data_IF_652221513770
#
_entry.id   IF_652221513770
#
_cell.length_a   1.000
_cell.length_b   1.000
_cell.length_c   1.000
_cell.angle_alpha   90.00
_cell.angle_beta   90.00
_cell.angle_gamma   90.00
#
_symmetry.space_group_name_H-M   'P 1'
#
loop_
_entity.id
_entity.type
_entity.pdbx_description
1 polymer ?
#
# COMPACT_ATOMS: atom_id res chain seq x y z
N UNK A 1 -14.66 47.04 -60.10
CA UNK A 1 -13.57 45.78 -59.25
C UNK A 1 -14.45 45.67 -57.87
N UNK A 2 -15.20 44.33 -57.38
CA UNK A 2 -16.07 44.39 -56.86
C UNK A 2 -15.44 44.24 -55.33
N UNK A 3 -15.36 45.06 -54.56
CA UNK A 3 -15.61 45.68 -53.28
C UNK A 3 -16.11 44.92 -52.11
N UNK A 4 -16.94 44.06 -52.68
CA UNK A 4 -18.08 43.24 -51.66
C UNK A 4 -16.91 41.78 -51.95
N UNK A 5 -16.30 41.37 -53.02
CA UNK A 5 -15.83 40.10 -52.93
C UNK A 5 -14.42 40.15 -52.37
N UNK A 6 -13.85 41.15 -52.13
CA UNK A 6 -12.50 41.40 -51.36
C UNK A 6 -13.18 41.24 -49.70
N UNK A 7 -14.20 42.06 -49.67
CA UNK A 7 -14.77 41.37 -48.05
C UNK A 7 -14.56 40.12 -47.61
N UNK A 8 -15.41 39.12 -48.30
CA UNK A 8 -15.93 37.75 -48.39
C UNK A 8 -14.20 36.73 -48.68
N UNK A 9 -13.25 37.39 -49.18
CA UNK A 9 -12.42 36.92 -49.23
C UNK A 9 -11.52 37.23 -48.06
N UNK A 10 -11.24 38.18 -47.41
CA UNK A 10 -10.47 39.03 -46.06
C UNK A 10 -11.29 37.69 -44.99
N UNK A 11 -12.70 37.86 -45.00
CA UNK A 11 -13.62 37.04 -44.10
C UNK A 11 -13.14 35.82 -44.24
N UNK A 12 -13.26 34.86 -45.07
CA UNK A 12 -12.70 33.54 -45.52
C UNK A 12 -11.44 33.42 -45.04
N UNK A 13 -10.48 34.22 -44.90
CA UNK A 13 -9.15 34.04 -44.61
C UNK A 13 -9.08 34.27 -43.17
N UNK A 14 -9.51 34.90 -42.52
CA UNK A 14 -9.57 35.38 -40.93
C UNK A 14 -10.35 33.64 -40.33
N UNK A 15 -11.31 33.36 -40.99
CA UNK A 15 -12.01 32.65 -40.47
C UNK A 15 -11.31 30.99 -40.61
N UNK A 16 -10.23 31.03 -41.36
CA UNK A 16 -9.26 29.74 -41.96
C UNK A 16 -7.76 30.22 -40.27
N UNK A 17 -7.63 31.25 -40.50
CA UNK A 17 -6.55 31.41 -39.70
C UNK A 17 -7.00 31.02 -37.90
N UNK A 18 -8.36 31.17 -37.65
CA UNK A 18 -8.97 31.05 -36.34
C UNK A 18 -8.87 29.25 -35.78
N UNK A 19 -9.88 28.68 -37.22
CA UNK A 19 -9.79 27.36 -37.48
C UNK A 19 -8.47 26.65 -37.25
N UNK A 20 -7.42 26.87 -37.96
CA UNK A 20 -5.86 26.43 -37.82
C UNK A 20 -5.38 26.53 -36.33
N UNK A 21 -5.41 27.84 -35.56
CA UNK A 21 -5.01 28.46 -34.55
C UNK A 21 -5.65 27.46 -33.36
N UNK A 22 -6.61 26.78 -33.38
CA UNK A 22 -7.98 25.92 -32.59
C UNK A 22 -7.19 24.65 -32.46
N UNK A 23 -6.83 23.77 -33.82
CA UNK A 23 -6.42 22.62 -33.72
C UNK A 23 -5.05 22.67 -32.69
N UNK A 24 -4.16 23.57 -33.32
CA UNK A 24 -2.60 23.57 -32.35
C UNK A 24 -2.42 23.09 -30.66
N UNK A 25 -4.05 23.41 -30.51
CA UNK A 25 -4.06 23.57 -28.55
C UNK A 25 -4.12 21.97 -28.05
N UNK A 26 -4.41 21.31 -28.84
CA UNK A 26 -4.57 19.45 -28.83
C UNK A 26 -3.23 18.48 -28.31
N UNK A 27 -2.20 18.76 -28.60
CA UNK A 27 -1.19 17.99 -28.48
C UNK A 27 -0.73 18.35 -27.72
N UNK A 28 -0.97 18.89 -26.33
CA UNK A 28 -0.26 18.35 -25.30
C UNK A 28 -0.95 16.86 -24.49
N UNK A 29 -0.39 15.85 -25.04
CA UNK A 29 -0.58 14.71 -24.13
C UNK A 29 0.55 15.29 -22.41
N UNK A 30 0.13 14.79 -21.54
CA UNK A 30 0.48 14.69 -20.11
C UNK A 30 0.48 13.17 -19.90
N UNK A 31 1.57 12.96 -20.58
CA UNK A 31 2.01 11.53 -20.15
C UNK A 31 2.55 11.83 -18.58
N UNK A 32 1.71 11.46 -17.91
CA UNK A 32 1.62 10.94 -16.36
C UNK A 32 2.95 9.99 -16.31
N UNK A 33 4.05 10.04 -15.96
CA UNK A 33 4.51 8.88 -15.72
C UNK A 33 4.50 8.27 -14.44
N UNK A 34 3.64 7.94 -13.72
CA UNK A 34 3.69 7.01 -12.53
C UNK A 34 4.83 6.69 -12.51
N UNK A 35 5.80 7.74 -11.52
CA UNK A 35 6.75 6.76 -10.63
C UNK A 35 6.68 5.96 -9.45
N UNK A 36 5.50 5.21 -9.85
CA UNK A 36 5.18 4.25 -9.16
C UNK A 36 6.06 3.62 -8.89
N UNK A 37 7.40 3.35 -7.69
CA UNK A 37 8.58 2.06 -7.86
C UNK A 37 7.41 0.79 -8.41
N UNK A 38 7.37 0.93 -9.55
CA UNK A 38 6.67 -0.65 -10.26
C UNK A 38 7.98 -1.27 -10.08
N UNK A 39 8.11 -2.43 -10.03
CA UNK A 39 9.15 -3.51 -9.27
C UNK A 39 9.18 -4.00 -10.99
N UNK A 40 10.88 -3.75 -11.30
CA UNK A 40 11.34 -4.05 -12.70
C UNK A 40 11.80 -5.64 -12.47
N UNK A 41 10.61 -5.97 -13.13
CA UNK A 41 10.09 -7.54 -13.41
C UNK A 41 11.39 -8.09 -14.32
N UNK A 42 11.94 -7.34 -14.99
CA UNK A 42 13.48 -7.56 -16.31
C UNK A 42 14.40 -7.88 -15.31
N UNK A 43 14.49 -7.32 -14.20
CA UNK A 43 15.83 -7.51 -12.91
C UNK A 43 15.52 -8.43 -12.02
N UNK A 44 14.17 -8.41 -10.93
CA UNK A 44 13.28 -8.77 -9.91
C UNK A 44 12.04 -10.08 -10.40
N UNK A 45 12.51 -10.87 -10.11
CA UNK A 45 11.62 -12.60 -10.52
C UNK A 45 10.99 -13.09 -9.55
N UNK A 46 11.83 -12.91 -8.39
CA UNK A 46 11.28 -14.15 -7.17
C UNK A 46 11.89 -13.30 -5.88
N UNK A 47 10.79 -13.39 -5.10
CA UNK A 47 10.70 -13.09 -3.49
C UNK A 47 10.31 -14.17 -2.57
N UNK A 48 11.39 -14.13 -1.68
CA UNK A 48 11.92 -15.07 -0.21
C UNK A 48 11.12 -14.26 0.78
N UNK A 49 9.64 -14.26 1.22
CA UNK A 49 8.88 -14.13 2.38
C UNK A 49 9.38 -15.29 3.45
N UNK A 50 9.95 -14.79 4.68
CA UNK A 50 10.64 -15.72 5.55
C UNK A 50 9.20 -15.51 6.84
N UNK A 51 9.11 -16.69 7.32
CA UNK A 51 7.98 -16.88 8.53
C UNK A 51 8.02 -15.82 9.68
N UNK A 52 7.39 -14.88 10.55
CA UNK A 52 7.41 -14.07 11.42
C UNK A 52 6.98 -14.92 12.53
N UNK A 53 7.96 -15.26 13.62
CA UNK A 53 8.15 -15.61 14.98
C UNK A 53 7.35 -14.80 15.62
N UNK A 54 6.71 -14.63 16.66
CA UNK A 54 5.98 -13.87 17.74
C UNK A 54 6.53 -14.05 18.88
N UNK A 55 7.34 -12.88 19.15
CA UNK A 55 8.05 -12.04 20.60
C UNK A 55 7.44 -11.18 21.19
N UNK A 56 6.06 -10.90 21.07
CA UNK A 56 5.47 -10.00 22.19
C UNK A 56 5.58 -10.58 23.30
N UNK A 57 5.01 -10.57 24.22
CA UNK A 57 5.15 -10.69 25.79
C UNK A 57 4.01 -11.58 26.18
N UNK A 58 2.76 -11.06 24.91
CA UNK A 58 1.48 -11.81 25.58
C UNK A 58 1.34 -12.38 23.83
N UNK A 59 1.04 -14.10 23.65
CA UNK A 59 1.38 -14.75 23.01
C UNK A 59 -0.12 -15.18 22.53
N UNK A 60 -0.81 -15.24 21.33
CA UNK A 60 -2.11 -15.61 20.76
C UNK A 60 -1.46 -16.21 19.45
N UNK A 61 -1.75 -17.84 19.61
CA UNK A 61 -0.71 -18.89 19.02
C UNK A 61 -1.69 -18.55 17.30
N UNK A 62 -2.37 -18.38 17.05
CA UNK A 62 -3.37 -18.53 15.82
C UNK A 62 -2.85 -17.06 15.26
N UNK A 63 -2.44 -16.12 15.55
CA UNK A 63 -1.94 -14.87 14.67
C UNK A 63 -0.69 -14.92 14.02
N UNK A 64 0.41 -15.67 14.46
CA UNK A 64 1.95 -16.01 13.51
C UNK A 64 0.99 -16.80 12.25
N UNK A 65 0.67 -17.97 12.19
CA UNK A 65 0.28 -18.49 10.61
C UNK A 65 -1.01 -17.60 10.10
N UNK A 66 -1.62 -16.62 10.91
CA UNK A 66 -2.77 -16.01 9.88
C UNK A 66 -1.86 -14.58 9.44
N UNK A 67 -0.78 -14.33 10.30
CA UNK A 67 -0.10 -13.09 9.25
C UNK A 67 0.96 -13.75 8.30
N UNK A 68 1.47 -14.92 8.60
CA UNK A 68 2.40 -15.14 7.18
C UNK A 68 1.55 -15.75 6.57
N UNK A 69 0.68 -16.39 6.37
CA UNK A 69 -0.81 -16.78 5.24
C UNK A 69 -0.27 -15.62 4.55
N UNK A 70 -1.69 -14.32 5.41
CA UNK A 70 -2.31 -13.20 4.53
C UNK A 70 -0.93 -12.88 4.06
N UNK A 71 0.33 -12.04 4.09
CA UNK A 71 1.43 -11.57 3.93
C UNK A 71 1.75 -12.54 2.56
N UNK A 72 2.13 -14.09 2.24
CA UNK A 72 2.28 -14.50 1.35
C UNK A 72 1.58 -14.56 0.02
N UNK A 73 0.44 -14.50 0.82
CA UNK A 73 -0.94 -14.60 -0.42
C UNK A 73 -1.24 -13.16 -0.80
N UNK A 74 -0.93 -12.03 -0.38
CA UNK A 74 -0.95 -10.37 -0.86
C UNK A 74 -0.11 -10.66 -1.90
N UNK A 75 0.88 -10.92 -1.91
CA UNK A 75 2.52 -10.81 -2.74
C UNK A 75 2.05 -11.68 -3.92
N UNK A 76 1.41 -13.40 -3.71
CA UNK A 76 1.19 -14.38 -4.53
C UNK A 76 0.10 -13.42 -5.37
N UNK A 77 -1.11 -12.89 -4.88
CA UNK A 77 -2.34 -12.19 -5.74
C UNK A 77 -1.90 -10.76 -6.39
N UNK A 78 -0.97 -10.12 -6.18
CA UNK A 78 -1.20 -9.10 -6.25
C UNK A 78 0.49 -9.10 -7.06
N UNK A 79 1.37 -9.66 -7.51
CA UNK A 79 2.48 -9.42 -7.92
C UNK A 79 3.18 -10.34 -8.66
N UNK A 80 3.41 -10.07 -9.93
CA UNK A 80 4.11 -11.62 -10.86
C UNK A 80 5.44 -12.46 -10.09
N UNK A 81 5.82 -11.69 -9.35
CA UNK A 81 6.96 -12.13 -8.22
C UNK A 81 6.85 -14.04 -8.36
N UNK A 82 7.51 -14.78 -8.25
CA UNK A 82 7.77 -16.35 -7.66
C UNK A 82 8.00 -16.38 -6.04
N UNK A 83 7.30 -16.60 -5.59
CA UNK A 83 7.80 -16.86 -4.50
C UNK A 83 8.67 -18.59 -3.90
N UNK A 84 9.88 -18.00 -3.57
CA UNK A 84 10.82 -19.01 -3.53
C UNK A 84 11.39 -19.49 -1.71
N UNK A 85 12.03 -19.84 -1.36
CA UNK A 85 12.16 -20.60 0.24
C UNK A 85 13.35 -20.06 0.56
N UNK A 86 14.58 -19.71 -0.66
CA UNK A 86 15.48 -19.01 -0.29
C UNK A 86 16.42 -18.64 -1.48
N UNK A 87 17.23 -17.47 -1.66
CA UNK A 87 18.34 -16.83 -2.28
C UNK A 87 16.69 -16.11 -3.34
N UNK A 88 15.82 -15.35 -2.88
CA UNK A 88 15.11 -14.84 -3.40
C UNK A 88 15.49 -13.31 -4.04
N UNK A 89 15.28 -12.53 -5.18
CA UNK A 89 15.83 -11.29 -5.68
C UNK A 89 15.40 -10.04 -4.25
N UNK A 90 14.73 -10.24 -3.52
CA UNK A 90 13.83 -9.62 -3.29
C UNK A 90 13.93 -10.66 -1.69
N UNK A 91 13.44 -9.85 -0.64
CA UNK A 91 13.79 -10.63 0.64
C UNK A 91 12.72 -9.98 2.06
N UNK A 92 12.10 -10.58 2.49
CA UNK A 92 11.01 -10.61 3.50
C UNK A 92 11.32 -10.93 4.64
N UNK A 93 11.50 -10.48 5.94
CA UNK A 93 11.63 -10.96 7.43
C UNK A 93 11.06 -10.39 8.03
N UNK A 94 11.03 -10.81 9.30
CA UNK A 94 10.64 -10.01 10.37
C UNK A 94 10.40 -10.47 11.57
N UNK A 95 9.73 -9.66 12.49
CA UNK A 95 9.06 -10.27 13.59
C UNK A 95 7.41 -9.75 14.34
N UNK A 96 6.78 -10.28 14.91
CA UNK A 96 5.59 -9.78 15.67
C UNK A 96 6.51 -9.74 17.18
N UNK A 97 6.60 -8.01 17.53
CA UNK A 97 7.28 -7.38 18.72
C UNK A 97 6.61 -7.24 19.82
N UNK A 98 4.94 -6.83 19.33
CA UNK A 98 4.37 -6.40 20.21
C UNK A 98 2.40 -6.80 19.98
N UNK A 99 1.88 -7.06 21.19
CA UNK A 99 0.74 -7.97 21.01
C UNK A 99 0.27 -7.28 22.39
N UNK A 100 -0.80 -6.44 22.55
CA UNK A 100 -0.88 -5.78 23.67
C UNK A 100 -2.48 -5.11 23.59
N UNK A 101 -3.26 -4.55 24.98
CA UNK A 101 -4.60 -4.12 25.22
C UNK A 101 -3.93 -2.73 26.23
N UNK A 102 -4.82 -2.00 25.39
CA UNK A 102 -4.55 -0.58 26.05
C UNK A 102 -5.97 0.21 26.28
N UNK A 103 -6.42 0.29 27.65
CA UNK A 103 -7.33 1.26 27.73
C UNK A 103 -7.95 2.28 26.92
N UNK A 104 -8.72 2.49 26.44
CA UNK A 104 -8.89 3.90 25.87
C UNK A 104 -8.92 4.65 26.63
N UNK A 105 -8.79 6.22 27.31
CA UNK A 105 -10.08 7.01 28.11
C UNK A 105 -11.28 7.09 28.09
N UNK A 106 -12.11 7.29 29.32
CA UNK A 106 -13.38 7.70 29.21
C UNK A 106 -13.09 9.40 28.40
N UNK A 107 -14.19 9.00 27.90
CA UNK A 107 -14.33 10.77 27.45
C UNK A 107 -15.23 11.34 28.49
N UNK A 108 -15.01 12.61 28.70
CA UNK A 108 -15.67 13.69 29.42
C UNK A 108 -17.34 13.44 29.96
N UNK A 109 -18.28 12.85 29.15
CA UNK A 109 -19.59 12.29 28.98
C UNK A 109 -20.18 11.38 29.09
N UNK A 110 -19.18 10.03 29.57
CA UNK A 110 -19.18 9.41 30.90
C UNK A 110 -19.83 8.19 30.01
N UNK A 111 -20.00 7.90 28.39
CA UNK A 111 -20.02 6.77 27.40
C UNK A 111 -18.77 6.16 27.25
N UNK A 112 -18.97 4.93 27.42
CA UNK A 112 -18.52 3.36 26.78
C UNK A 112 -16.82 3.55 26.60
N UNK A 113 -16.20 2.82 27.82
CA UNK A 113 -15.06 2.78 28.00
C UNK A 113 -14.71 1.79 26.87
N UNK A 114 -13.70 1.92 25.65
CA UNK A 114 -13.14 0.82 24.88
C UNK A 114 -11.95 1.01 25.44
N UNK A 115 -11.73 -0.51 24.73
CA UNK A 115 -10.46 -1.06 24.76
C UNK A 115 -9.71 -1.01 23.68
N UNK A 116 -8.12 -0.99 23.37
CA UNK A 116 -7.53 -0.66 21.84
C UNK A 116 -6.43 -2.20 22.34
N UNK A 117 -7.04 -3.07 21.33
CA UNK A 117 -5.99 -3.82 21.05
C UNK A 117 -5.22 -3.43 20.20
N UNK A 118 -3.59 -3.14 20.12
CA UNK A 118 -2.75 -3.26 19.09
C UNK A 118 -1.72 -4.27 18.51
N UNK A 119 -1.16 -4.41 17.62
CA UNK A 119 0.13 -5.20 17.10
C UNK A 119 1.16 -4.61 16.58
N UNK A 120 2.07 -5.15 16.55
CA UNK A 120 3.49 -4.07 15.90
C UNK A 120 3.80 -5.21 15.20
N UNK A 121 4.57 -5.12 14.04
CA UNK A 121 5.75 -5.87 13.26
C UNK A 121 6.80 -5.50 12.95
N UNK A 122 8.24 -5.93 13.16
CA UNK A 122 8.96 -5.25 12.91
C UNK A 122 9.80 -5.96 11.83
N UNK A 123 9.67 -5.12 10.58
CA UNK A 123 10.05 -5.58 8.69
C UNK A 123 11.47 -5.36 8.67
N UNK A 124 12.05 -6.16 8.40
CA UNK A 124 13.72 -6.00 7.04
C UNK A 124 12.97 -6.50 5.66
N UNK A 125 13.00 -5.59 5.01
CA UNK A 125 13.36 -5.92 3.30
C UNK A 125 14.60 -5.08 2.77
N UNK A 126 14.92 -6.53 2.10
CA UNK A 126 16.21 -6.21 1.23
C UNK A 126 16.03 -6.50 -0.16
N UNK A 127 16.34 -5.87 -1.28
CA UNK A 127 16.27 -6.12 -2.48
C UNK A 127 17.51 -6.03 -3.21
N UNK A 128 18.09 -7.28 -3.78
CA UNK A 128 18.89 -7.80 -4.42
C UNK A 128 19.39 -7.13 -5.36
N UNK A 129 18.58 -6.57 -6.46
CA UNK A 129 18.87 -5.81 -7.64
C UNK A 129 18.64 -4.74 -7.05
N UNK A 130 18.58 -3.89 -5.81
CA UNK A 130 18.81 -2.01 -6.02
C UNK A 130 18.49 -2.09 -4.47
N UNK A 131 19.85 -2.37 -3.69
CA UNK A 131 20.25 -1.72 -2.21
C UNK A 131 19.46 -0.60 -2.00
N UNK A 132 19.29 0.37 -2.92
CA UNK A 132 18.99 1.88 -1.88
C UNK A 132 17.47 1.59 -1.76
N UNK A 133 17.04 0.69 -1.95
CA UNK A 133 15.68 0.40 -1.62
C UNK A 133 15.34 -0.68 -0.07
N UNK A 134 16.28 -1.05 0.53
CA UNK A 134 16.78 -1.64 1.89
C UNK A 134 16.09 -0.78 2.94
N UNK A 135 15.56 -1.49 3.76
CA UNK A 135 14.69 -0.92 5.12
C UNK A 135 14.69 -1.22 5.93
N UNK A 136 14.79 -1.24 7.19
CA UNK A 136 14.13 -1.71 8.42
C UNK A 136 12.90 -0.91 9.05
N UNK A 137 11.68 -1.02 9.15
CA UNK A 137 10.74 -0.36 9.92
C UNK A 137 9.61 -1.06 10.59
N UNK A 138 9.19 -0.85 11.82
CA UNK A 138 8.20 -1.13 12.27
C UNK A 138 6.65 -0.61 11.63
N UNK A 139 5.41 -1.67 11.61
CA UNK A 139 4.25 -1.14 11.38
C UNK A 139 3.67 -1.69 12.31
N UNK A 140 2.66 -0.53 12.51
CA UNK A 140 1.64 -1.09 13.48
C UNK A 140 0.04 -0.78 13.61
N UNK A 141 -0.91 -1.67 13.44
CA UNK A 141 -2.39 -1.99 13.49
C UNK A 141 -2.81 -1.49 14.47
N UNK A 142 -3.99 -1.34 14.66
CA UNK A 142 -4.68 -1.36 15.92
C UNK A 142 -6.44 -0.92 15.57
N UNK A 143 -7.19 -2.09 16.45
CA UNK A 143 -8.32 -1.89 16.42
C UNK A 143 -8.89 -1.77 17.90
N UNK A 144 -10.12 -1.09 17.88
CA UNK A 144 -10.83 -0.71 19.40
C UNK A 144 -12.16 -1.62 19.40
N UNK A 145 -12.27 -1.57 20.77
CA UNK A 145 -13.86 -2.73 21.15
C UNK A 145 -14.04 -2.30 22.43
N UNK A 146 -15.40 -2.47 22.67
CA UNK A 146 -16.37 -1.96 23.48
C UNK A 146 -15.62 -3.00 24.98
N UNK A 147 -15.37 -2.46 26.00
CA UNK A 147 -14.70 -3.07 27.29
C UNK A 147 -15.97 -4.04 27.90
N UNK A 148 -17.18 -4.02 27.55
CA UNK A 148 -18.26 -4.41 27.78
C UNK A 148 -18.25 -6.23 27.33
N UNK A 149 -17.12 -5.96 26.07
CA UNK A 149 -17.03 -7.36 25.23
C UNK A 149 -16.02 -8.10 25.74
N UNK A 150 -16.05 -9.37 25.95
CA UNK A 150 -14.26 -10.34 25.91
C UNK A 150 -13.87 -10.16 25.16
N UNK A 151 -12.15 -10.07 25.41
CA UNK A 151 -11.21 -9.82 24.18
C UNK A 151 -11.17 -11.35 23.50
N UNK A 152 -11.52 -12.16 24.53
CA UNK A 152 -11.71 -13.56 23.53
C UNK A 152 -12.95 -13.61 22.11
N UNK A 153 -14.15 -12.92 22.18
CA UNK A 153 -14.96 -13.30 22.16
C UNK A 153 -15.07 -12.12 20.43
N UNK A 154 -13.68 -11.16 20.78
CA UNK A 154 -14.13 -10.23 19.28
C UNK A 154 -12.34 -10.47 18.71
N UNK A 155 -11.02 -11.22 19.28
CA UNK A 155 -9.99 -11.59 19.05
C UNK A 155 -9.38 -11.84 17.59
N UNK A 156 -10.16 -12.81 17.33
CA UNK A 156 -10.16 -13.23 15.97
C UNK A 156 -10.51 -12.45 14.67
N UNK A 157 -11.59 -11.78 14.99
CA UNK A 157 -11.48 -10.73 14.32
C UNK A 157 -10.76 -9.42 14.34
N UNK A 158 -10.79 -9.00 15.06
CA UNK A 158 -9.71 -7.83 15.72
C UNK A 158 -8.15 -8.27 14.88
N UNK A 159 -8.20 -9.31 15.09
CA UNK A 159 -6.37 -9.84 14.88
C UNK A 159 -6.49 -9.51 13.33
N UNK A 160 -7.38 -10.68 12.63
CA UNK A 160 -7.56 -10.47 11.02
C UNK A 160 -7.67 -9.23 10.23
N UNK A 161 -8.29 -7.85 11.20
CA UNK A 161 -8.39 -6.71 10.66
C UNK A 161 -6.66 -5.98 10.61
N UNK A 162 -6.23 -5.91 11.83
CA UNK A 162 -4.59 -5.64 12.22
C UNK A 162 -3.55 -6.36 11.36
N UNK A 163 -4.15 -7.72 11.17
CA UNK A 163 -3.24 -8.06 10.27
C UNK A 163 -3.14 -8.14 8.58
N UNK A 164 -4.53 -8.16 7.82
CA UNK A 164 -4.79 -7.37 6.84
C UNK A 164 -3.84 -5.52 6.63
N UNK A 165 -4.43 -4.77 7.81
CA UNK A 165 -3.70 -3.86 7.66
C UNK A 165 -2.15 -3.78 7.42
N UNK A 166 -1.41 -4.45 8.71
CA UNK A 166 -0.33 -4.44 8.30
C UNK A 166 0.36 -4.64 7.56
N UNK A 167 -0.26 -5.97 6.91
CA UNK A 167 -0.08 -6.75 5.27
C UNK A 167 -0.40 -5.92 4.00
N UNK A 168 -0.76 -4.84 3.63
CA UNK A 168 -0.84 -4.25 3.10
C UNK A 168 0.23 -2.63 3.24
N UNK A 169 -0.01 -2.55 5.26
CA UNK A 169 0.98 -1.19 4.62
C UNK A 169 2.52 -2.21 4.50
N UNK A 170 2.75 -3.26 4.52
CA UNK A 170 3.91 -3.86 3.80
C UNK A 170 4.50 -3.61 2.77
N UNK A 171 3.44 -4.14 1.73
CA UNK A 171 3.26 -4.30 0.82
C UNK A 171 3.20 -3.24 -0.18
N UNK A 172 2.41 -1.96 0.33
CA UNK A 172 3.41 -0.33 -0.55
C UNK A 172 4.25 0.11 0.07
N UNK A 173 4.96 -0.45 1.55
CA UNK A 173 6.31 0.04 1.46
C UNK A 173 7.37 -0.91 0.55
N UNK A 174 7.38 -1.82 0.42
CA UNK A 174 7.83 -2.79 -0.21
C UNK A 174 8.02 -2.63 -2.23
N UNK A 175 6.91 -2.95 -2.81
CA UNK A 175 6.98 -2.90 -4.01
C UNK A 175 5.51 -1.98 -4.65
N UNK A 176 4.86 -1.46 -4.08
CA UNK A 176 4.33 -0.04 -4.52
C UNK A 176 4.24 1.41 -3.83
N UNK A 177 5.80 1.38 -3.96
CA UNK A 177 6.17 2.68 -3.59
C UNK A 177 5.58 3.90 -3.95
N UNK A 178 4.72 4.41 -3.54
CA UNK A 178 4.24 5.89 -4.74
C UNK A 178 5.03 6.81 -4.36
#
# INVERSE_FOLDING_TARGET
MDWTRYKLLVFSCWLLAIGCGLLAVSACSVSYKFNGASIDYTKTKTIQINDFPIRSSYVWSPMGPMFNNELKDLFSRSTRLSQVKRNGDMKIEGEITQYQQRNKSVSSEGYSAQTELSMTVNVRFTNNANHAEDFEKSFTASQSYETTQSLQSVQEELVTLMVKDICDQIFNATVANW
#
